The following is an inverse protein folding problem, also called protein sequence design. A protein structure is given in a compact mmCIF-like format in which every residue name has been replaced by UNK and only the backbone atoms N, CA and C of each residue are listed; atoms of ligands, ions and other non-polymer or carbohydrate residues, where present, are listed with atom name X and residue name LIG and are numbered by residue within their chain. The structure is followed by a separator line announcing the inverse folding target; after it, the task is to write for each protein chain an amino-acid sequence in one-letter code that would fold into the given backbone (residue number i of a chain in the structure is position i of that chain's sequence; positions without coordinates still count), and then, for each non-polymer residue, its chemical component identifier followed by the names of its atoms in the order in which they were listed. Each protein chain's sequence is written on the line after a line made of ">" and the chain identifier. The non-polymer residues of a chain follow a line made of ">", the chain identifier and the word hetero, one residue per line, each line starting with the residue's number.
data_IF_362229767355
#
_entry.id   IF_362229767355
#
_cell.length_a   1.000
_cell.length_b   1.000
_cell.length_c   1.000
_cell.angle_alpha   90.00
_cell.angle_beta   90.00
_cell.angle_gamma   90.00
#
_symmetry.space_group_name_H-M   'P 1'
#
loop_
_entity.id
_entity.type
_entity.pdbx_description
1 polymer ?
#
# COMPACT_ATOMS: atom_id res chain seq x y z
N UNK A 1 39.84 -9.18 28.37
CA UNK A 1 41.10 -9.99 28.89
C UNK A 1 40.65 -11.37 28.20
N UNK A 2 41.58 -11.84 26.78
CA UNK A 2 41.42 -12.99 26.62
C UNK A 2 40.89 -14.45 26.19
N UNK A 3 40.87 -15.27 25.40
CA UNK A 3 41.09 -16.84 25.02
C UNK A 3 40.20 -18.18 25.63
N UNK A 4 39.69 -19.10 24.84
CA UNK A 4 39.58 -19.44 23.81
C UNK A 4 39.41 -20.84 23.87
N UNK A 5 38.31 -21.23 23.23
CA UNK A 5 38.61 -22.73 22.39
C UNK A 5 38.02 -23.68 23.34
N UNK A 6 36.61 -24.35 23.26
CA UNK A 6 36.52 -25.80 22.35
C UNK A 6 36.97 -27.19 22.20
N UNK A 7 35.79 -28.37 22.60
CA UNK A 7 36.47 -29.53 22.77
C UNK A 7 35.03 -30.24 23.20
N UNK A 8 33.94 -31.15 22.90
CA UNK A 8 34.20 -32.60 22.41
C UNK A 8 33.06 -33.13 23.54
N UNK A 9 32.41 -33.71 22.98
CA UNK A 9 31.82 -35.75 23.39
C UNK A 9 30.40 -35.98 23.40
N UNK A 10 29.91 -37.05 22.93
CA UNK A 10 30.01 -38.03 22.44
C UNK A 10 28.70 -38.55 22.14
N UNK A 11 28.28 -39.99 21.51
CA UNK A 11 27.14 -40.86 21.67
C UNK A 11 25.71 -40.69 21.05
N UNK A 12 25.46 -41.52 19.66
CA UNK A 12 25.31 -42.57 19.42
C UNK A 12 23.75 -42.91 19.74
N UNK A 13 22.96 -43.39 19.05
CA UNK A 13 23.04 -44.51 17.61
C UNK A 13 21.12 -44.58 17.07
N UNK A 14 21.03 -44.62 15.93
CA UNK A 14 20.41 -45.88 16.05
C UNK A 14 19.70 -45.89 14.20
N UNK A 15 20.46 -46.84 12.74
CA UNK A 15 19.69 -48.15 12.44
C UNK A 15 18.27 -47.19 11.98
N UNK A 16 17.65 -47.70 10.75
CA UNK A 16 18.47 -48.49 9.11
C UNK A 16 17.00 -48.23 8.33
N UNK A 17 17.10 -47.64 6.84
CA UNK A 17 16.71 -48.07 5.84
C UNK A 17 17.17 -48.05 4.28
N UNK A 18 18.01 -48.79 3.95
CA UNK A 18 18.10 -48.78 2.55
C UNK A 18 17.27 -49.12 1.42
N UNK A 19 16.95 -48.77 0.51
CA UNK A 19 17.01 -49.65 -0.80
C UNK A 19 17.14 -48.49 -1.98
N UNK A 20 17.81 -48.97 -2.83
CA UNK A 20 17.76 -48.16 -4.37
C UNK A 20 17.09 -48.37 -5.41
N UNK A 21 17.16 -47.05 -6.21
CA UNK A 21 16.77 -47.14 -7.85
C UNK A 21 17.73 -46.52 -8.92
N UNK A 22 19.16 -47.06 -9.35
CA UNK A 22 19.33 -45.88 -10.26
C UNK A 22 18.77 -46.16 -10.96
N UNK A 23 19.00 -44.70 -12.18
CA UNK A 23 18.40 -44.48 -13.52
C UNK A 23 19.92 -43.17 -14.14
N UNK A 24 20.78 -43.91 -14.80
CA UNK A 24 21.23 -43.34 -15.83
C UNK A 24 21.85 -41.96 -16.37
N UNK A 25 22.97 -41.48 -16.16
CA UNK A 25 23.89 -41.26 -17.17
C UNK A 25 23.53 -40.04 -18.42
N UNK A 26 24.19 -38.95 -18.32
CA UNK A 26 24.90 -38.68 -19.46
C UNK A 26 24.46 -37.11 -20.28
N UNK A 27 24.83 -36.23 -20.18
CA UNK A 27 25.58 -35.36 -20.90
C UNK A 27 24.56 -34.84 -22.39
N UNK A 28 24.81 -33.66 -22.33
CA UNK A 28 25.32 -32.93 -23.44
C UNK A 28 25.28 -31.10 -22.69
N UNK A 29 26.79 -30.55 -23.09
CA UNK A 29 26.83 -29.19 -22.52
C UNK A 29 26.65 -28.32 -24.45
N UNK A 30 25.64 -26.89 -23.91
CA UNK A 30 26.08 -26.29 -24.84
C UNK A 30 26.13 -25.00 -24.12
N UNK A 31 27.28 -24.13 -24.55
CA UNK A 31 27.23 -23.29 -24.25
C UNK A 31 26.79 -21.85 -24.46
N UNK A 32 26.36 -20.93 -23.91
CA UNK A 32 25.56 -19.37 -23.90
C UNK A 32 24.59 -18.48 -24.32
N UNK A 33 24.39 -17.31 -24.09
CA UNK A 33 24.74 -16.44 -22.96
C UNK A 33 23.31 -16.08 -22.31
N UNK A 34 23.31 -15.06 -21.49
CA UNK A 34 22.31 -13.90 -20.69
C UNK A 34 21.43 -14.33 -20.56
N UNK A 35 21.05 -14.71 -19.23
CA UNK A 35 20.03 -15.21 -18.28
C UNK A 35 19.52 -13.57 -17.96
N UNK A 36 18.25 -13.13 -17.99
CA UNK A 36 17.97 -11.99 -17.53
C UNK A 36 17.36 -12.60 -16.77
N UNK A 37 17.96 -12.60 -15.08
CA UNK A 37 17.00 -12.74 -13.83
C UNK A 37 15.95 -14.33 -13.85
N UNK A 38 16.66 -15.03 -13.55
CA UNK A 38 15.99 -16.32 -13.18
C UNK A 38 15.26 -16.08 -12.73
N UNK A 39 13.89 -16.33 -12.82
CA UNK A 39 12.56 -15.98 -11.72
C UNK A 39 12.69 -16.88 -10.49
N UNK A 40 13.03 -16.61 -9.33
CA UNK A 40 13.29 -17.03 -8.45
C UNK A 40 11.86 -17.96 -7.60
N UNK A 41 10.81 -17.18 -7.91
CA UNK A 41 9.73 -17.65 -8.23
C UNK A 41 9.09 -18.97 -9.23
N UNK A 42 9.94 -19.13 -10.14
CA UNK A 42 9.33 -20.59 -10.83
C UNK A 42 9.84 -22.07 -10.18
N UNK A 43 10.60 -21.98 -9.04
CA UNK A 43 10.61 -23.27 -8.21
C UNK A 43 9.64 -23.08 -7.52
N UNK A 44 8.69 -22.89 -7.23
CA UNK A 44 7.95 -22.77 -5.77
C UNK A 44 6.28 -23.58 -6.19
N UNK A 45 6.38 -24.85 -6.74
CA UNK A 45 5.49 -25.69 -6.73
C UNK A 45 3.66 -24.98 -7.50
N UNK A 46 3.97 -24.24 -8.35
CA UNK A 46 2.85 -23.80 -9.38
C UNK A 46 2.14 -25.15 -10.14
N UNK A 47 0.87 -25.45 -9.50
CA UNK A 47 0.12 -26.21 -10.43
C UNK A 47 0.67 -25.40 -12.11
N UNK A 48 1.18 -26.36 -12.97
CA UNK A 48 1.09 -26.16 -14.14
C UNK A 48 0.32 -25.76 -14.96
N UNK A 49 -0.87 -25.80 -14.39
CA UNK A 49 -2.52 -25.23 -14.91
C UNK A 49 -2.76 -24.03 -14.57
N UNK A 50 -1.90 -23.04 -13.65
CA UNK A 50 -1.55 -21.94 -12.61
C UNK A 50 -0.96 -21.29 -13.72
N UNK A 51 0.22 -21.41 -13.61
CA UNK A 51 1.45 -20.87 -14.56
C UNK A 51 0.95 -20.38 -15.61
N UNK A 52 0.50 -21.54 -16.67
CA UNK A 52 -0.17 -21.01 -18.26
C UNK A 52 -1.29 -20.11 -18.03
N UNK A 53 -2.24 -19.46 -16.95
CA UNK A 53 -2.99 -18.88 -16.89
C UNK A 53 -2.72 -18.04 -16.58
N UNK A 54 -1.43 -17.90 -15.60
CA UNK A 54 -1.13 -16.68 -15.47
C UNK A 54 -0.17 -15.82 -16.34
N UNK A 55 0.20 -16.62 -17.56
CA UNK A 55 1.23 -15.95 -18.52
C UNK A 55 0.19 -15.85 -19.56
N UNK A 56 -1.09 -16.12 -19.69
CA UNK A 56 -1.75 -15.92 -20.70
C UNK A 56 -2.38 -14.92 -20.12
N UNK A 57 -3.30 -14.72 -19.21
CA UNK A 57 -3.51 -13.24 -18.73
C UNK A 57 -2.45 -11.96 -18.71
N UNK A 58 -0.89 -12.36 -18.39
CA UNK A 58 -0.33 -11.33 -18.88
C UNK A 58 -0.04 -11.17 -20.32
N UNK A 59 -0.15 -12.29 -20.76
CA UNK A 59 0.10 -12.11 -22.78
C UNK A 59 -0.89 -10.94 -23.09
N UNK A 60 -2.16 -11.26 -22.36
CA UNK A 60 -3.48 -10.43 -23.14
C UNK A 60 -3.48 -8.96 -22.24
N UNK A 61 -2.48 -8.83 -21.48
CA UNK A 61 -2.46 -7.43 -20.79
C UNK A 61 -1.40 -6.53 -21.40
N UNK A 62 -0.24 -7.96 -21.61
CA UNK A 62 0.81 -7.11 -22.62
C UNK A 62 0.47 -6.84 -23.82
N UNK A 63 -0.43 -7.59 -24.52
CA UNK A 63 -0.97 -7.69 -26.14
C UNK A 63 -2.07 -6.09 -26.41
N UNK A 64 -3.20 -5.34 -25.00
CA UNK A 64 -3.25 -4.32 -24.51
C UNK A 64 -2.81 -3.20 -25.12
N UNK A 65 -1.38 -3.18 -24.53
CA UNK A 65 -0.51 -2.09 -24.78
C UNK A 65 -1.22 -0.82 -23.90
N UNK A 66 -0.26 0.23 -23.87
CA UNK A 66 -0.85 1.23 -22.87
C UNK A 66 -1.39 2.54 -23.47
N UNK A 67 -2.85 2.05 -22.99
CA UNK A 67 -4.08 2.73 -24.15
C UNK A 67 -3.93 3.93 -22.87
N UNK A 68 -4.81 5.20 -23.78
CA UNK A 68 -5.00 6.45 -23.06
C UNK A 68 -5.58 6.14 -21.72
N UNK A 69 -6.68 5.16 -21.90
CA UNK A 69 -7.18 4.61 -20.20
C UNK A 69 -6.24 4.88 -19.10
N UNK A 70 -5.08 4.25 -19.57
CA UNK A 70 -4.01 4.08 -18.34
C UNK A 70 -3.61 5.16 -18.13
N UNK A 71 -3.07 6.68 -18.93
CA UNK A 71 -3.17 8.01 -18.36
C UNK A 71 -4.22 8.26 -17.47
N UNK A 72 -5.49 8.18 -18.31
CA UNK A 72 -6.39 8.92 -17.03
C UNK A 72 -6.83 8.45 -15.60
N UNK A 73 -6.30 6.87 -15.75
CA UNK A 73 -6.41 5.88 -14.51
C UNK A 73 -5.00 6.60 -13.41
N UNK A 74 -3.70 6.94 -14.66
CA UNK A 74 -2.54 7.09 -13.14
C UNK A 74 -2.86 8.58 -12.96
N UNK A 75 -3.46 9.69 -13.71
CA UNK A 75 -3.55 10.92 -13.64
C UNK A 75 -5.17 10.92 -12.01
N UNK A 76 -5.96 9.96 -12.16
CA UNK A 76 -7.10 9.78 -11.02
C UNK A 76 -6.53 9.27 -10.03
N UNK A 77 -5.48 8.32 -9.95
CA UNK A 77 -4.92 7.59 -8.61
C UNK A 77 -3.57 8.82 -8.11
N UNK A 78 -3.10 9.27 -9.08
CA UNK A 78 -2.15 10.22 -8.58
C UNK A 78 -2.76 11.70 -7.78
N UNK A 79 -4.20 11.83 -8.32
CA UNK A 79 -5.21 12.65 -7.82
C UNK A 79 -5.09 12.42 -6.23
N UNK A 80 -5.85 11.08 -6.47
CA UNK A 80 -6.33 10.43 -5.00
C UNK A 80 -5.08 10.47 -3.79
N UNK A 81 -4.12 10.25 -4.68
CA UNK A 81 -2.65 10.00 -3.45
C UNK A 81 -2.06 11.25 -2.60
N UNK A 82 -2.17 12.39 -4.04
CA UNK A 82 -2.20 13.83 -3.60
C UNK A 82 -2.88 14.67 -2.41
N UNK A 83 -4.01 14.40 -2.27
CA UNK A 83 -5.04 14.28 -1.64
C UNK A 83 -4.95 14.16 -0.22
N UNK A 84 -4.87 12.88 -0.35
CA UNK A 84 -4.54 11.95 1.30
C UNK A 84 -3.48 12.82 1.52
N UNK A 85 -1.95 12.85 1.04
CA UNK A 85 -0.94 13.44 1.45
C UNK A 85 -1.32 15.38 2.01
N UNK A 86 -1.94 15.78 0.97
CA UNK A 86 -2.81 17.69 1.54
C UNK A 86 -3.45 17.29 2.93
N UNK A 87 -4.33 15.80 3.03
CA UNK A 87 -5.52 15.82 4.24
C UNK A 87 -3.93 15.82 5.87
N UNK A 88 -3.28 15.10 5.38
CA UNK A 88 -2.14 14.72 6.38
C UNK A 88 -1.48 15.67 7.12
N UNK A 89 -1.25 16.74 6.15
CA UNK A 89 -0.62 17.62 6.15
C UNK A 89 -1.15 18.54 6.97
N UNK A 90 -2.88 19.34 5.99
CA UNK A 90 -3.84 20.12 6.54
C UNK A 90 -3.59 19.74 7.78
N UNK A 91 -4.06 18.54 8.57
CA UNK A 91 -3.90 18.17 9.80
C UNK A 91 -3.09 18.79 11.23
N UNK A 92 -1.85 18.60 10.66
CA UNK A 92 -0.67 18.62 10.86
C UNK A 92 -0.90 20.37 11.22
N UNK A 93 -1.00 21.08 10.34
CA UNK A 93 -1.14 22.43 10.46
C UNK A 93 -2.45 23.11 11.61
N UNK A 94 -3.34 22.54 11.05
CA UNK A 94 -5.00 22.83 11.98
C UNK A 94 -4.47 22.01 13.63
N UNK A 95 -3.81 21.63 13.43
CA UNK A 95 -3.51 20.68 15.05
C UNK A 95 -2.84 21.99 15.69
N UNK A 96 -2.10 22.93 15.49
CA UNK A 96 -1.47 23.44 16.37
C UNK A 96 -2.34 25.18 16.71
N UNK A 97 -3.61 25.43 15.42
CA UNK A 97 -3.96 26.49 15.72
C UNK A 97 -4.59 26.33 16.40
N UNK A 98 -5.91 25.20 15.94
CA UNK A 98 -6.57 24.70 17.03
C UNK A 98 -6.67 24.15 18.55
N UNK A 99 -5.46 23.96 18.72
CA UNK A 99 -5.07 24.27 20.53
C UNK A 99 -4.96 25.58 20.94
N UNK A 100 -4.55 26.44 20.12
CA UNK A 100 -4.05 28.00 20.71
C UNK A 100 -5.90 28.67 20.48
N UNK A 101 -6.77 28.46 20.08
CA UNK A 101 -8.26 28.72 19.96
C UNK A 101 -9.15 27.97 21.23
N UNK A 102 -8.51 26.38 21.34
CA UNK A 102 -9.83 26.21 21.99
C UNK A 102 -9.43 26.03 24.11
N UNK A 103 -7.83 25.83 23.72
CA UNK A 103 -7.34 25.75 24.51
C UNK A 103 -7.23 24.43 25.86
N UNK A 104 -7.32 23.05 24.64
CA UNK A 104 -8.10 21.83 25.50
C UNK A 104 -6.65 21.28 26.86
N UNK A 105 -7.76 20.55 27.45
CA UNK A 105 -6.46 20.08 28.51
C UNK A 105 -5.65 18.72 27.77
N UNK A 106 -5.51 18.32 26.65
CA UNK A 106 -5.05 17.59 25.88
C UNK A 106 -4.53 17.98 24.63
N UNK A 107 -3.54 18.49 24.58
CA UNK A 107 -3.10 19.37 23.01
C UNK A 107 -3.02 18.05 21.96
N UNK A 108 -2.43 16.55 22.31
CA UNK A 108 -2.14 15.91 21.49
C UNK A 108 -3.43 14.88 20.73
N UNK A 109 -4.71 15.57 21.33
CA UNK A 109 -6.00 14.57 21.41
C UNK A 109 -6.31 14.80 19.84
N UNK A 110 -6.45 15.60 18.84
CA UNK A 110 -6.10 15.57 17.81
C UNK A 110 -5.66 14.61 16.98
N UNK A 111 -4.68 14.26 17.01
CA UNK A 111 -3.31 13.56 15.78
C UNK A 111 -4.25 12.20 16.57
N UNK A 112 -4.41 11.91 17.88
CA UNK A 112 -4.72 10.27 18.16
C UNK A 112 -5.91 9.76 17.49
N UNK A 113 -7.14 11.23 17.36
CA UNK A 113 -8.60 10.62 16.65
C UNK A 113 -8.14 10.71 15.38
N UNK A 114 -7.39 11.14 14.53
CA UNK A 114 -6.78 11.33 13.66
C UNK A 114 -6.23 9.69 13.31
N UNK A 115 -5.43 9.07 14.01
CA UNK A 115 -4.62 8.05 14.11
C UNK A 115 -5.59 6.87 14.18
N UNK A 116 -6.24 6.95 15.03
CA UNK A 116 -7.06 6.04 15.41
C UNK A 116 -8.57 5.85 14.32
N UNK A 117 -8.49 7.14 13.93
CA UNK A 117 -9.84 6.63 12.60
C UNK A 117 -9.65 5.98 11.87
N UNK A 118 -8.08 6.76 10.94
CA UNK A 118 -7.63 5.81 10.13
C UNK A 118 -7.12 4.33 9.95
N UNK A 119 -6.99 3.93 11.38
CA UNK A 119 -6.50 2.70 11.75
C UNK A 119 -8.08 1.29 11.65
N UNK A 120 -9.33 2.00 11.70
CA UNK A 120 -10.38 1.86 12.32
C UNK A 120 -10.73 2.08 10.76
N UNK A 121 -10.57 2.57 10.03
CA UNK A 121 -10.51 2.67 8.78
C UNK A 121 -10.28 1.89 8.05
N UNK A 122 -8.54 1.89 7.50
CA UNK A 122 -8.18 0.81 7.04
C UNK A 122 -8.63 -0.28 6.94
N UNK A 123 -8.94 -1.11 8.42
CA UNK A 123 -9.43 -2.37 8.48
C UNK A 123 -10.65 -2.77 7.85
N UNK A 124 -11.92 -0.92 8.07
CA UNK A 124 -13.14 -1.57 8.18
C UNK A 124 -13.10 -1.41 6.28
N UNK A 125 -12.18 -0.56 5.51
CA UNK A 125 -12.47 -0.54 4.25
C UNK A 125 -11.61 -1.79 3.31
N UNK A 126 -10.77 -2.06 4.32
CA UNK A 126 -10.13 -3.19 3.48
C UNK A 126 -11.02 -4.58 3.22
N UNK A 127 -11.61 -5.03 4.44
CA UNK A 127 -13.06 -6.03 4.39
C UNK A 127 -13.53 -5.91 3.48
N UNK A 128 -13.89 -4.62 3.42
CA UNK A 128 -15.66 -4.16 2.66
C UNK A 128 -15.55 -4.00 1.23
N UNK A 129 -13.89 -3.62 0.90
CA UNK A 129 -13.51 -4.16 -0.52
C UNK A 129 -13.48 -5.37 -1.29
N UNK A 130 -13.06 -6.24 -0.44
CA UNK A 130 -13.37 -7.72 -0.93
C UNK A 130 -14.43 -7.86 -0.92
N UNK A 131 -15.83 -7.82 0.25
CA UNK A 131 -16.72 -8.30 -0.46
C UNK A 131 -17.95 -7.16 -1.31
N UNK A 132 -17.38 -6.12 -1.30
CA UNK A 132 -18.74 -5.19 -2.36
C UNK A 132 -18.00 -4.99 -3.50
N UNK A 133 -16.65 -5.18 -3.55
CA UNK A 133 -15.74 -4.47 -4.34
C UNK A 133 -15.61 -3.73 -4.42
N UNK A 134 -14.45 -3.19 -5.03
CA UNK A 134 -13.23 -2.09 -5.44
C UNK A 134 -13.64 -0.75 -5.11
N UNK A 135 -14.50 -1.09 -6.53
CA UNK A 135 -15.09 0.54 -6.97
C UNK A 135 -16.08 1.39 -6.07
N UNK A 136 -16.86 0.59 -5.35
CA UNK A 136 -18.11 0.55 -4.61
C UNK A 136 -17.20 1.26 -3.46
N UNK A 137 -16.19 0.57 -2.86
CA UNK A 137 -16.00 0.85 -1.87
C UNK A 137 -15.10 2.32 -1.60
N UNK A 138 -14.09 2.23 -3.23
CA UNK A 138 -13.52 3.50 -3.14
C UNK A 138 -14.19 4.98 -3.52
N UNK A 139 -15.38 5.10 -4.28
CA UNK A 139 -16.30 6.05 -3.98
C UNK A 139 -16.89 6.58 -3.01
N UNK A 140 -17.21 5.45 -2.05
CA UNK A 140 -18.03 5.55 -1.28
C UNK A 140 -17.44 5.73 0.40
N UNK A 141 -15.86 5.30 0.72
CA UNK A 141 -15.14 5.88 1.24
C UNK A 141 -14.46 7.79 0.92
N UNK A 142 -14.55 7.87 0.11
CA UNK A 142 -14.40 9.47 -0.53
C UNK A 142 -15.17 10.49 -0.20
N UNK A 143 -16.63 9.90 -0.76
CA UNK A 143 -18.04 10.70 -0.01
C UNK A 143 -18.00 10.91 1.31
N UNK A 144 -17.56 9.79 2.33
CA UNK A 144 -17.68 10.38 3.35
C UNK A 144 -16.47 10.61 4.28
N UNK A 145 -15.32 11.13 3.82
CA UNK A 145 -14.42 11.58 3.61
C UNK A 145 -14.10 12.69 3.51
N UNK A 146 -15.17 13.03 2.44
CA UNK A 146 -15.24 14.50 1.73
C UNK A 146 -16.21 15.12 2.40
N UNK A 147 -17.16 14.52 3.18
CA UNK A 147 -18.51 15.36 3.90
C UNK A 147 -18.00 15.45 5.11
N UNK A 148 -16.95 14.64 6.02
CA UNK A 148 -16.38 14.84 7.76
C UNK A 148 -15.67 15.95 7.32
N UNK A 149 -14.49 15.97 6.14
CA UNK A 149 -13.76 17.11 6.43
C UNK A 149 -14.50 18.34 6.08
N UNK A 150 -15.41 18.59 5.26
CA UNK A 150 -16.03 20.15 5.09
C UNK A 150 -16.92 20.34 6.58
N UNK A 151 -17.30 19.26 6.92
CA UNK A 151 -18.07 19.55 8.57
C UNK A 151 -16.93 19.63 9.43
N UNK A 152 -16.00 19.16 9.32
CA UNK A 152 -14.61 19.65 10.68
C UNK A 152 -14.38 20.89 10.68
N UNK A 153 -14.72 21.57 9.08
CA UNK A 153 -14.31 22.85 9.02
C UNK A 153 -15.48 24.03 9.75
N UNK A 154 -16.52 23.47 9.79
CA UNK A 154 -17.21 24.42 10.54
C UNK A 154 -17.52 23.94 12.27
N UNK A 155 -16.82 23.08 12.65
CA UNK A 155 -16.78 22.28 14.03
C UNK A 155 -16.75 23.51 15.69
N UNK A 156 -17.91 24.05 16.15
CA UNK A 156 -17.60 24.86 17.18
C UNK A 156 -16.96 24.86 18.95
N UNK A 157 -16.74 23.07 18.94
CA UNK A 157 -16.21 22.57 19.65
C UNK A 157 -14.98 21.78 19.46
N UNK A 158 -14.09 21.75 20.73
CA UNK A 158 -12.70 20.74 20.52
C UNK A 158 -13.24 19.46 20.54
N UNK A 159 -14.21 18.87 20.84
CA UNK A 159 -14.78 17.69 21.19
C UNK A 159 -15.47 16.80 19.94
N UNK A 160 -16.60 18.20 19.49
CA UNK A 160 -16.74 17.81 18.40
C UNK A 160 -15.62 17.98 16.66
N UNK A 161 -14.78 18.66 16.55
CA UNK A 161 -13.39 18.67 15.87
C UNK A 161 -12.69 17.20 15.87
N UNK A 162 -12.46 16.70 17.24
CA UNK A 162 -12.03 15.70 17.15
C UNK A 162 -12.91 14.39 16.56
N UNK A 163 -14.30 14.23 16.93
CA UNK A 163 -15.32 13.92 16.04
C UNK A 163 -14.91 13.35 14.89
N UNK A 164 -15.25 14.85 14.04
CA UNK A 164 -15.22 15.11 12.68
C UNK A 164 -13.95 14.81 11.82
N UNK A 165 -12.58 15.13 12.49
CA UNK A 165 -11.37 14.66 11.90
C UNK A 165 -11.53 13.17 12.28
N UNK A 166 -11.66 12.06 13.38
CA UNK A 166 -11.81 10.86 13.10
C UNK A 166 -12.41 10.31 12.67
N UNK A 167 -13.89 10.52 12.09
CA UNK A 167 -14.85 10.60 10.82
C UNK A 167 -14.08 10.57 9.24
N UNK A 168 -13.68 11.19 9.19
CA UNK A 168 -12.97 11.94 8.01
C UNK A 168 -11.63 10.78 7.73
N UNK A 169 -10.98 10.83 8.58
CA UNK A 169 -9.99 9.90 8.72
C UNK A 169 -9.68 8.54 8.80
N UNK A 170 -11.60 8.21 8.88
CA UNK A 170 -11.84 7.06 9.01
C UNK A 170 -12.00 6.68 7.14
N UNK A 171 -12.75 7.80 6.97
CA UNK A 171 -12.90 7.81 5.33
C UNK A 171 -11.08 7.62 4.15
N UNK A 172 -10.25 8.41 4.75
CA UNK A 172 -8.91 8.01 3.88
C UNK A 172 -8.11 7.40 4.24
N UNK A 173 -8.31 6.25 5.79
CA UNK A 173 -7.85 5.39 5.72
C UNK A 173 -8.02 4.27 5.29
N UNK A 174 -8.98 3.92 4.13
CA UNK A 174 -9.62 3.10 3.21
C UNK A 174 -9.06 4.02 2.07
N UNK A 175 -9.22 5.09 1.63
CA UNK A 175 -8.50 5.68 0.83
C UNK A 175 -7.00 5.22 -0.08
N UNK A 176 -6.04 5.14 0.99
CA UNK A 176 -4.97 4.84 0.86
C UNK A 176 -4.76 3.89 0.61
N UNK A 177 -5.17 2.18 0.98
CA UNK A 177 -4.98 0.86 0.55
C UNK A 177 -6.56 0.98 -0.55
N UNK A 178 -7.14 1.07 -0.72
CA UNK A 178 -7.84 1.16 -1.78
C UNK A 178 -7.35 1.83 -3.38
N UNK A 179 -7.00 3.23 -3.57
CA UNK A 179 -6.37 3.70 -4.39
C UNK A 179 -5.29 2.91 -4.85
N UNK A 180 -4.04 2.61 -4.05
CA UNK A 180 -3.21 1.50 -5.19
C UNK A 180 -3.92 0.15 -5.55
N UNK A 181 -4.50 -0.59 -5.01
CA UNK A 181 -5.39 -1.53 -5.29
C UNK A 181 -6.03 -1.55 -6.41
N UNK A 182 -6.77 -0.91 -6.77
CA UNK A 182 -7.62 -0.40 -8.22
C UNK A 182 -6.29 -0.20 -9.21
N UNK A 183 -5.57 1.03 -8.70
CA UNK A 183 -4.87 1.26 -9.71
C UNK A 183 -3.84 -0.42 -10.53
N UNK A 184 -3.37 -0.91 -9.08
CA UNK A 184 -2.63 -2.15 -9.47
C UNK A 184 -3.58 -2.94 -10.63
N UNK A 185 -4.75 -3.59 -10.09
CA UNK A 185 -5.51 -4.13 -10.91
C UNK A 185 -5.70 -4.06 -12.44
N UNK A 186 -5.49 -2.76 -12.64
CA UNK A 186 -5.62 -2.17 -14.14
C UNK A 186 -4.87 -1.97 -14.59
N UNK A 187 -3.38 -2.37 -14.18
CA UNK A 187 -2.05 -1.93 -14.80
C UNK A 187 -1.49 -3.17 -15.19
N UNK A 188 -0.91 -3.12 -16.42
CA UNK A 188 -0.04 -4.33 -17.11
C UNK A 188 1.22 -4.45 -16.40
N UNK A 189 1.61 -5.66 -16.22
CA UNK A 189 2.67 -5.79 -14.90
C UNK A 189 4.42 -5.51 -15.99
N UNK A 190 4.39 -5.43 -17.26
CA UNK A 190 5.20 -4.47 -17.54
C UNK A 190 5.73 -3.17 -17.32
N UNK A 191 4.64 -2.46 -16.91
CA UNK A 191 4.60 -1.00 -16.63
C UNK A 191 4.79 -0.75 -14.95
N UNK A 192 4.94 -1.52 -14.65
CA UNK A 192 4.88 -1.30 -12.69
C UNK A 192 5.72 -0.16 -11.90
N UNK A 193 6.98 0.39 -12.86
CA UNK A 193 7.43 1.74 -12.50
C UNK A 193 7.03 2.29 -12.43
N UNK A 194 5.30 2.80 -13.26
CA UNK A 194 4.91 3.74 -12.94
C UNK A 194 4.06 3.76 -11.43
N UNK A 195 4.13 3.05 -10.47
CA UNK A 195 3.94 2.97 -9.48
C UNK A 195 5.09 3.96 -8.64
N UNK A 196 6.35 3.95 -8.91
CA UNK A 196 6.97 4.57 -8.18
C UNK A 196 7.41 6.16 -8.73
N UNK A 197 6.66 6.60 -9.71
CA UNK A 197 6.25 8.11 -10.35
C UNK A 197 4.90 8.73 -9.29
N UNK A 198 3.98 7.29 -9.05
CA UNK A 198 2.78 7.90 -7.89
C UNK A 198 3.41 8.59 -7.09
N UNK A 199 4.32 8.16 -6.21
CA UNK A 199 4.86 8.07 -5.07
C UNK A 199 5.37 9.94 -5.10
N UNK A 200 6.00 10.18 -6.13
CA UNK A 200 6.33 11.47 -6.52
C UNK A 200 5.11 12.52 -6.00
N UNK A 201 4.12 12.28 -6.44
CA UNK A 201 2.40 13.12 -6.70
C UNK A 201 2.39 12.96 -4.93
N UNK A 202 2.56 12.81 -3.58
CA UNK A 202 2.51 12.48 -2.35
C UNK A 202 3.07 14.22 -2.35
N UNK A 203 4.69 14.27 -2.91
CA UNK A 203 5.04 15.54 -2.53
C UNK A 203 4.68 16.70 -3.38
N UNK A 204 3.53 16.76 -4.19
CA UNK A 204 2.70 17.55 -4.79
C UNK A 204 1.25 18.09 -3.90
N UNK A 205 1.20 17.07 -3.19
CA UNK A 205 -0.10 17.54 -2.39
C UNK A 205 0.52 18.21 -0.98
N UNK A 206 1.45 17.65 -0.54
CA UNK A 206 2.50 18.75 0.72
C UNK A 206 2.89 19.93 -0.08
N UNK A 207 3.20 20.12 -0.91
CA UNK A 207 3.67 21.07 -1.66
C UNK A 207 2.12 22.56 -1.36
N UNK A 208 1.26 21.78 -1.98
CA UNK A 208 0.03 22.33 -2.00
C UNK A 208 -0.63 22.93 -0.92
N UNK A 209 -0.47 21.80 0.27
CA UNK A 209 -1.12 22.27 1.70
C UNK A 209 0.02 23.34 2.09
N UNK A 210 1.04 23.42 2.21
CA UNK A 210 1.95 24.38 2.05
C UNK A 210 1.62 25.71 1.58
N UNK A 211 1.82 25.88 0.70
CA UNK A 211 1.34 27.06 -0.03
C UNK A 211 0.09 27.57 0.06
N UNK A 212 -1.05 26.59 0.23
CA UNK A 212 -2.09 26.92 1.11
C UNK A 212 -2.18 27.57 2.39
N UNK A 213 -1.13 27.23 3.38
CA UNK A 213 -0.90 27.36 4.73
C UNK A 213 -0.06 28.84 5.06
N UNK A 214 1.00 29.02 3.66
CA UNK A 214 1.18 30.46 3.57
C UNK A 214 0.17 31.32 2.97
N UNK A 215 -0.51 31.27 2.03
CA UNK A 215 -1.85 31.88 2.26
C UNK A 215 -2.59 32.85 3.46
N UNK A 216 -2.69 31.85 4.23
CA UNK A 216 -3.33 32.44 5.41
C UNK A 216 -2.30 32.70 6.41
N UNK A 217 -1.08 32.93 6.49
CA UNK A 217 -0.30 33.18 7.32
C UNK A 217 0.73 34.73 6.91
#
# INVERSE_FOLDING_TARGET
>A
MACIQDQSTPETDVERSASPITSKNKHHESDKPNAPAEDILALQDLDPGMDKKMHLVNNALDEIGWTNYHWKLFFLSGFGFSVDALQLSLQGIISVQAVLEFQPSYPKGLTIALYTGMLVGALFWGLFADIIGRKTAFNTSLLICSVFTVAAGAAPTWASLGFFVAAAAFGAGGNLILDTAVFLEHLPSSKQWTVSWLSAWWGVGCTIAGLVAWGYM
#
